data_IF_813383419584
#
_entry.id   IF_813383419584
#
_cell.length_a   1.000
_cell.length_b   1.000
_cell.length_c   1.000
_cell.angle_alpha   90.00
_cell.angle_beta   90.00
_cell.angle_gamma   90.00
#
_symmetry.space_group_name_H-M   'P 1'
#
loop_
_entity.id
_entity.type
_entity.pdbx_description
1 polymer ?
#
# COMPACT_ATOMS: atom_id res chain seq x y z
N UNK A 1 7.82 14.92 -28.52
CA UNK A 1 7.78 13.25 -27.95
C UNK A 1 6.55 13.92 -26.48
N UNK A 2 5.14 13.33 -26.14
CA UNK A 2 4.87 13.69 -24.86
C UNK A 2 5.85 13.16 -23.63
N UNK A 3 5.84 13.61 -22.49
CA UNK A 3 6.96 13.18 -21.79
C UNK A 3 5.24 13.59 -20.53
N UNK A 4 5.79 11.90 -19.89
CA UNK A 4 4.29 12.16 -18.23
C UNK A 4 5.52 11.24 -17.41
N UNK A 5 4.59 11.67 -16.26
CA UNK A 5 6.08 11.16 -15.09
C UNK A 5 4.49 10.40 -13.80
N UNK A 6 4.64 9.20 -13.67
CA UNK A 6 4.55 8.19 -12.64
C UNK A 6 4.95 7.88 -11.84
N UNK A 7 4.23 8.52 -9.96
CA UNK A 7 4.48 8.34 -8.96
C UNK A 7 4.04 6.62 -8.76
N UNK A 8 5.26 5.65 -8.68
CA UNK A 8 4.48 4.43 -8.14
C UNK A 8 4.60 4.90 -6.29
N UNK A 9 3.55 3.76 -5.48
CA UNK A 9 2.90 4.15 -3.69
C UNK A 9 2.58 2.59 -3.71
N UNK A 10 2.65 2.40 -2.65
CA UNK A 10 1.93 1.06 -2.17
C UNK A 10 3.07 0.44 -1.38
N UNK A 11 2.36 -0.29 -0.21
CA UNK A 11 2.99 -1.15 1.20
C UNK A 11 4.63 -1.97 0.82
N UNK A 12 5.12 -2.00 1.61
CA UNK A 12 6.60 -3.01 1.63
C UNK A 12 5.97 -4.32 0.73
N UNK A 13 6.60 -4.86 0.00
CA UNK A 13 6.26 -6.16 -0.59
C UNK A 13 5.24 -6.81 -1.27
N UNK A 14 4.59 -4.98 -1.93
CA UNK A 14 3.58 -4.81 -2.59
C UNK A 14 3.57 -5.34 -4.02
N UNK A 15 4.81 -5.50 -4.61
CA UNK A 15 5.63 -6.08 -6.02
C UNK A 15 6.51 -4.49 -6.50
N UNK A 16 5.78 -3.53 -5.73
CA UNK A 16 6.31 -1.87 -6.39
C UNK A 16 7.92 -2.18 -7.09
N UNK A 17 8.89 -2.54 -6.63
CA UNK A 17 9.92 -2.54 -6.93
C UNK A 17 10.10 -3.40 -8.24
N UNK A 18 9.45 -4.95 -8.31
CA UNK A 18 9.43 -5.70 -9.65
C UNK A 18 8.76 -5.50 -10.79
N UNK A 19 8.11 -4.39 -10.19
CA UNK A 19 6.56 -3.30 -11.68
C UNK A 19 7.95 -2.81 -11.93
N UNK A 20 8.49 -1.37 -11.18
CA UNK A 20 9.39 -0.65 -11.92
C UNK A 20 10.74 -1.02 -12.27
N UNK A 21 11.45 -2.41 -11.98
CA UNK A 21 12.15 -3.08 -12.30
C UNK A 21 12.01 -3.66 -13.97
N UNK A 22 10.93 -4.25 -13.67
CA UNK A 22 10.27 -4.82 -15.01
C UNK A 22 9.62 -3.52 -16.77
N UNK A 23 9.15 -2.76 -15.83
CA UNK A 23 9.01 -1.45 -16.74
C UNK A 23 10.63 -1.02 -17.26
N UNK A 24 11.52 -0.48 -16.60
CA UNK A 24 12.29 0.54 -16.65
C UNK A 24 13.63 -0.34 -17.54
N UNK A 25 14.00 -1.49 -16.79
CA UNK A 25 14.86 -2.38 -17.19
C UNK A 25 16.22 -1.64 -16.70
N UNK A 26 17.55 -1.72 -17.45
CA UNK A 26 18.60 -0.82 -17.43
C UNK A 26 18.41 0.66 -17.07
N UNK A 27 17.44 1.40 -17.57
CA UNK A 27 17.27 2.73 -17.77
C UNK A 27 16.50 3.33 -16.30
N UNK A 28 17.50 3.39 -15.03
CA UNK A 28 17.41 3.48 -13.68
C UNK A 28 18.41 4.91 -13.31
N UNK A 29 18.13 5.55 -12.30
CA UNK A 29 18.95 5.68 -11.63
C UNK A 29 18.38 5.89 -10.19
N UNK A 30 19.51 5.57 -9.38
CA UNK A 30 19.67 5.49 -7.80
C UNK A 30 20.56 6.48 -7.05
N UNK A 31 19.61 7.24 -6.03
CA UNK A 31 19.91 7.82 -5.17
C UNK A 31 19.46 8.64 -4.30
N UNK A 32 19.68 9.49 -3.41
CA UNK A 32 18.98 9.91 -1.89
C UNK A 32 17.58 10.97 -2.45
N UNK A 33 16.69 11.00 -1.60
CA UNK A 33 15.47 12.09 -1.48
C UNK A 33 16.47 13.35 -1.06
N UNK A 34 16.45 14.57 -1.86
CA UNK A 34 17.15 15.52 -1.11
C UNK A 34 17.42 15.85 0.43
N UNK A 35 18.42 15.92 1.13
CA UNK A 35 18.36 16.24 2.38
C UNK A 35 17.53 14.93 3.60
N UNK A 36 17.66 13.69 3.14
CA UNK A 36 17.28 12.57 3.50
C UNK A 36 18.04 11.20 3.48
N UNK A 37 18.17 10.37 4.17
CA UNK A 37 18.57 9.12 3.89
C UNK A 37 17.64 8.00 3.09
N UNK A 38 16.78 8.53 2.49
CA UNK A 38 15.78 7.87 1.76
C UNK A 38 16.05 7.82 0.53
N UNK A 39 16.17 6.34 -0.13
CA UNK A 39 16.28 5.91 -0.99
C UNK A 39 15.32 5.91 -2.17
N UNK A 40 15.64 6.83 -3.10
CA UNK A 40 15.19 7.29 -4.12
C UNK A 40 15.98 6.93 -5.03
N UNK A 41 14.35 6.31 -6.22
CA UNK A 41 14.41 5.46 -7.38
C UNK A 41 14.03 5.86 -8.86
N UNK A 42 14.36 6.51 -10.06
CA UNK A 42 13.60 7.18 -10.95
C UNK A 42 14.43 6.06 -11.93
N UNK A 43 13.35 5.90 -12.93
CA UNK A 43 13.84 5.50 -14.30
C UNK A 43 12.61 5.97 -15.38
N UNK A 44 12.88 5.42 -16.31
CA UNK A 44 12.20 5.83 -18.03
C UNK A 44 11.70 4.54 -18.96
N UNK A 45 10.69 4.79 -19.30
CA UNK A 45 10.32 3.59 -20.52
C UNK A 45 9.63 4.61 -21.98
N UNK A 46 9.38 3.76 -22.74
CA UNK A 46 8.80 4.56 -24.04
C UNK A 46 7.69 3.48 -24.01
N UNK A 47 6.63 4.06 -24.36
CA UNK A 47 5.41 3.22 -24.97
C UNK A 47 4.88 3.88 -25.75
N UNK A 48 4.58 3.06 -27.22
CA UNK A 48 3.74 4.27 -28.04
C UNK A 48 4.23 5.23 -28.61
N UNK A 49 5.64 6.07 -28.34
CA UNK A 49 6.12 7.21 -28.58
C UNK A 49 5.89 8.07 -28.04
N UNK A 50 5.32 7.49 -26.21
CA UNK A 50 5.20 8.64 -24.99
C UNK A 50 6.21 8.43 -24.42
N UNK A 51 7.24 9.07 -23.71
CA UNK A 51 7.95 8.96 -22.44
C UNK A 51 7.63 8.95 -20.95
N UNK A 52 7.20 8.11 -20.99
CA UNK A 52 6.52 7.66 -19.36
C UNK A 52 8.59 7.82 -17.67
N UNK A 53 8.02 9.18 -17.46
CA UNK A 53 9.08 8.75 -16.07
C UNK A 53 8.30 8.91 -15.24
N UNK A 54 9.57 7.36 -14.60
CA UNK A 54 8.77 6.62 -13.05
C UNK A 54 9.09 6.63 -11.91
N UNK A 55 8.94 7.49 -10.97
CA UNK A 55 9.31 7.88 -9.52
C UNK A 55 9.08 6.38 -9.33
N UNK A 56 9.81 5.68 -8.16
CA UNK A 56 9.65 4.53 -7.02
C UNK A 56 9.97 5.47 -6.07
N UNK A 57 8.09 5.68 -5.04
CA UNK A 57 8.30 6.28 -3.67
C UNK A 57 8.73 5.40 -2.61
N UNK A 58 9.46 5.73 -1.75
CA UNK A 58 9.61 4.95 -0.70
C UNK A 58 8.19 4.25 -0.01
N UNK A 59 8.26 2.61 0.25
CA UNK A 59 7.18 1.93 0.53
C UNK A 59 6.82 2.29 1.90
N UNK A 60 5.50 2.74 2.01
CA UNK A 60 4.93 2.89 3.30
C UNK A 60 3.91 2.28 3.53
N UNK A 61 3.23 2.15 4.97
CA UNK A 61 2.06 1.86 5.62
C UNK A 61 1.13 2.68 5.34
N UNK A 62 1.34 3.91 5.59
CA UNK A 62 0.16 4.90 5.56
C UNK A 62 0.81 6.20 4.87
N UNK A 63 0.38 7.36 4.76
CA UNK A 63 0.57 8.62 4.74
C UNK A 63 0.57 10.05 5.62
N UNK A 64 0.73 8.96 7.01
CA UNK A 64 0.92 9.95 7.95
C UNK A 64 2.23 10.33 8.23
N UNK A 65 3.05 11.30 8.72
CA UNK A 65 4.37 11.68 8.93
C UNK A 65 5.39 11.33 9.87
N UNK A 66 4.65 10.04 9.96
CA UNK A 66 5.63 9.23 11.40
C UNK A 66 7.20 8.69 10.80
N UNK A 67 7.30 8.60 9.81
CA UNK A 67 8.57 8.14 9.32
C UNK A 67 8.91 9.19 8.04
N UNK A 68 10.19 9.06 8.17
CA UNK A 68 11.26 9.99 6.85
C UNK A 68 10.20 9.07 5.47
N UNK A 69 10.16 8.05 5.38
CA UNK A 69 9.29 7.74 4.11
C UNK A 69 8.31 7.93 3.82
N UNK A 70 7.62 8.28 4.81
CA UNK A 70 5.63 8.95 4.90
C UNK A 70 5.86 10.13 4.12
N UNK A 71 7.14 11.05 5.01
CA UNK A 71 7.12 12.61 5.07
C UNK A 71 8.10 12.59 3.37
N UNK A 72 8.71 12.17 3.11
CA UNK A 72 8.93 12.25 1.43
C UNK A 72 8.19 11.73 0.59
N UNK A 73 7.45 10.98 0.92
CA UNK A 73 6.05 9.73 -0.15
C UNK A 73 4.69 10.96 0.17
N UNK A 74 4.43 11.69 0.84
CA UNK A 74 3.67 13.01 0.77
C UNK A 74 3.86 13.90 0.38
N UNK A 75 5.25 14.74 0.64
CA UNK A 75 5.85 16.13 0.21
C UNK A 75 6.12 15.62 -1.23
N UNK A 76 6.26 14.43 -1.83
CA UNK A 76 6.46 14.57 -3.51
C UNK A 76 4.90 14.41 -4.06
N UNK A 77 3.86 13.56 -3.50
CA UNK A 77 2.81 13.70 -3.88
C UNK A 77 1.93 15.26 -4.26
N UNK A 78 2.38 15.95 -2.97
CA UNK A 78 1.72 17.32 -2.90
C UNK A 78 3.00 18.15 -3.97
N UNK A 79 3.70 18.21 -4.13
CA UNK A 79 4.77 18.52 -5.37
C UNK A 79 4.19 18.54 -6.72
N UNK A 80 2.80 18.07 -7.30
CA UNK A 80 2.67 18.25 -8.24
C UNK A 80 3.27 18.05 -9.75
N UNK A 81 4.64 17.10 -9.07
CA UNK A 81 5.78 16.47 -10.48
C UNK A 81 4.54 15.30 -10.77
N UNK A 82 3.85 14.31 -10.11
CA UNK A 82 3.30 13.12 -10.81
C UNK A 82 2.10 13.60 -11.38
N UNK A 83 2.06 13.58 -12.88
CA UNK A 83 0.82 13.25 -13.38
C UNK A 83 -0.39 12.40 -13.08
N UNK A 84 0.11 11.08 -12.69
CA UNK A 84 -0.89 10.24 -11.78
C UNK A 84 0.39 9.44 -10.96
N UNK A 85 -0.43 9.19 -9.88
CA UNK A 85 -0.10 8.00 -8.72
C UNK A 85 -0.88 6.65 -9.06
N UNK A 86 0.35 5.98 -9.34
CA UNK A 86 -0.27 4.23 -9.00
C UNK A 86 -0.20 3.69 -7.64
N UNK A 87 -1.06 3.39 -7.32
CA UNK A 87 -1.22 2.66 -5.90
C UNK A 87 -1.12 1.12 -6.24
N UNK A 88 -0.09 0.77 -5.32
CA UNK A 88 0.32 -0.52 -5.45
C UNK A 88 -0.60 -1.87 -4.22
N UNK A 89 -1.76 -2.49 -4.73
CA UNK A 89 -1.62 -3.06 -3.45
C UNK A 89 -1.59 -4.61 -3.76
N UNK A 90 -1.38 -5.73 -3.27
CA UNK A 90 -1.35 -7.02 -3.25
C UNK A 90 -2.89 -7.52 -3.41
N UNK A 91 -3.56 -8.25 -3.90
CA UNK A 91 -4.85 -8.54 -4.04
C UNK A 91 -4.84 -9.85 -3.36
N UNK A 92 -3.72 -10.81 -3.10
CA UNK A 92 -4.15 -11.59 -2.16
C UNK A 92 -3.97 -11.45 -0.92
N UNK A 93 -4.12 -10.18 -0.62
CA UNK A 93 -3.86 -9.59 0.92
C UNK A 93 -5.04 -8.23 1.28
N UNK A 94 -6.01 -8.17 0.27
CA UNK A 94 -6.51 -6.62 0.19
C UNK A 94 -7.06 -5.98 1.18
N UNK A 95 -7.56 -6.61 2.33
CA UNK A 95 -7.58 -5.71 3.75
C UNK A 95 -6.68 -4.94 4.14
N UNK A 96 -5.87 -5.79 4.05
CA UNK A 96 -4.64 -5.17 4.66
C UNK A 96 -3.87 -4.10 3.37
N UNK A 97 -3.67 -4.05 2.36
CA UNK A 97 -3.06 -3.55 0.82
C UNK A 97 -3.97 -2.49 0.83
N UNK A 98 -5.18 -2.39 1.06
CA UNK A 98 -5.72 -1.25 0.51
C UNK A 98 -6.28 0.03 1.55
N UNK A 99 -5.56 -0.23 2.74
CA UNK A 99 -5.62 0.96 4.23
C UNK A 99 -4.59 2.15 3.52
N UNK A 100 -3.66 2.15 2.69
CA UNK A 100 -2.83 2.72 2.05
C UNK A 100 -3.53 3.50 0.44
N UNK A 101 -4.69 3.10 0.03
CA UNK A 101 -5.66 3.67 -0.51
C UNK A 101 -6.70 4.47 0.22
N UNK A 102 -7.47 3.99 1.56
CA UNK A 102 -8.19 4.66 2.22
C UNK A 102 -7.24 5.86 2.86
N UNK A 103 -6.08 6.27 3.05
CA UNK A 103 -5.23 6.85 3.90
C UNK A 103 -4.94 8.24 2.43
N UNK A 104 -4.94 8.27 1.28
CA UNK A 104 -4.92 9.03 0.17
C UNK A 104 -6.40 9.46 -0.19
N UNK A 105 -7.54 9.08 0.60
CA UNK A 105 -8.79 9.34 0.74
C UNK A 105 -8.98 10.88 0.60
N UNK A 106 -9.22 11.55 -0.13
CA UNK A 106 -9.21 12.95 0.12
C UNK A 106 -8.12 13.65 -0.87
N UNK A 107 -6.99 13.39 -1.15
CA UNK A 107 -5.62 13.79 -1.54
C UNK A 107 -6.44 13.94 -3.14
N UNK A 108 -6.01 15.46 -3.81
CA UNK A 108 -6.65 15.95 -4.68
C UNK A 108 -5.99 15.58 -5.95
N UNK A 109 -5.17 14.22 -6.09
CA UNK A 109 -3.92 13.97 -7.10
C UNK A 109 -4.68 12.74 -7.69
N UNK A 110 -4.94 12.81 -9.22
CA UNK A 110 -5.24 11.51 -9.92
C UNK A 110 -4.39 10.57 -9.23
N UNK A 111 -5.37 9.24 -9.41
CA UNK A 111 -4.25 8.17 -8.87
C UNK A 111 -5.29 6.76 -10.12
N UNK A 112 -4.49 6.03 -10.05
CA UNK A 112 -5.10 4.44 -10.20
C UNK A 112 -4.75 3.24 -9.26
N UNK A 113 -5.61 2.21 -8.94
CA UNK A 113 -5.03 1.30 -8.08
C UNK A 113 -5.14 -0.22 -9.23
N UNK A 114 -3.48 -0.52 -8.84
CA UNK A 114 -2.77 -1.91 -9.61
C UNK A 114 -3.32 -2.69 -8.24
N UNK A 115 -3.77 -3.39 -8.81
CA UNK A 115 -4.14 -5.07 -8.13
C UNK A 115 -3.15 -6.15 -8.51
N UNK A 116 -1.94 -6.20 -7.64
CA UNK A 116 -1.00 -7.39 -8.28
C UNK A 116 -1.20 -8.23 -7.41
N UNK A 117 -0.39 -9.46 -7.69
CA UNK A 117 -0.42 -10.59 -7.42
C UNK A 117 -1.50 -11.36 -7.18
N UNK A 118 -2.25 -10.83 -8.96
CA UNK A 118 -3.83 -11.62 -9.15
C UNK A 118 -3.59 -13.18 -9.36
N UNK A 119 -2.40 -13.66 -9.35
CA UNK A 119 -2.03 -15.15 -9.55
C UNK A 119 -2.32 -15.79 -8.32
N UNK A 120 -1.61 -15.11 -7.65
CA UNK A 120 -1.42 -15.66 -6.10
C UNK A 120 -3.25 -15.38 -5.76
N UNK A 121 -4.06 -14.32 -5.68
CA UNK A 121 -5.13 -13.87 -4.97
C UNK A 121 -6.02 -15.43 -6.01
N UNK A 122 -5.76 -15.57 -7.03
CA UNK A 122 -6.82 -16.91 -7.54
C UNK A 122 -6.59 -17.95 -7.07
N UNK A 123 -5.14 -18.70 -6.85
CA UNK A 123 -4.53 -19.88 -6.27
C UNK A 123 -5.12 -19.93 -4.99
N UNK A 124 -5.30 -18.48 -3.90
CA UNK A 124 -6.16 -18.82 -2.56
C UNK A 124 -7.77 -18.74 -3.06
N UNK A 125 -8.30 -19.31 -4.46
CA UNK A 125 -9.96 -19.28 -4.79
C UNK A 125 -10.56 -17.81 -4.55
N UNK A 126 -9.80 -16.61 -4.41
CA UNK A 126 -10.42 -15.41 -4.54
C UNK A 126 -10.78 -15.12 -5.70
N UNK A 127 -11.97 -14.48 -6.36
CA UNK A 127 -12.25 -13.65 -7.24
C UNK A 127 -12.67 -12.20 -6.56
N UNK A 128 -11.81 -11.65 -7.55
CA UNK A 128 -12.03 -10.01 -7.43
C UNK A 128 -12.84 -9.09 -8.44
N UNK A 129 -13.86 -8.69 -8.27
CA UNK A 129 -14.60 -7.96 -9.54
C UNK A 129 -14.05 -6.39 -9.65
N UNK A 130 -12.84 -6.61 -10.41
CA UNK A 130 -12.05 -5.43 -10.66
C UNK A 130 -13.35 -4.19 -10.65
N UNK A 131 -14.07 -4.26 -11.55
CA UNK A 131 -14.95 -3.13 -12.49
C UNK A 131 -15.84 -2.85 -11.46
N UNK A 132 -16.07 -3.60 -10.24
CA UNK A 132 -17.26 -3.09 -9.37
C UNK A 132 -16.55 -2.51 -8.24
N UNK A 133 -14.95 -2.82 -7.85
CA UNK A 133 -14.46 -2.08 -6.79
C UNK A 133 -13.43 -0.71 -8.24
N UNK A 134 -13.32 -0.91 -9.12
CA UNK A 134 -13.41 0.63 -9.56
C UNK A 134 -14.83 1.83 -9.64
N UNK A 135 -15.83 1.09 -9.91
CA UNK A 135 -16.89 1.81 -9.76
C UNK A 135 -17.32 2.52 -8.03
N UNK A 136 -17.05 1.60 -7.50
CA UNK A 136 -16.93 1.85 -6.20
C UNK A 136 -16.40 2.92 -5.39
N UNK A 137 -14.75 3.33 -6.06
CA UNK A 137 -13.59 4.17 -5.74
C UNK A 137 -14.07 5.28 -6.89
N UNK A 138 -14.47 5.00 -8.14
CA UNK A 138 -14.09 6.26 -8.89
C UNK A 138 -13.17 6.50 -9.80
N UNK A 139 -11.97 5.20 -9.51
CA UNK A 139 -10.81 5.62 -10.41
C UNK A 139 -10.22 4.44 -11.20
N UNK A 140 -9.42 3.96 -11.96
CA UNK A 140 -9.08 2.95 -12.55
C UNK A 140 -8.58 1.93 -11.65
N UNK A 141 -8.90 0.77 -12.02
CA UNK A 141 -8.18 -0.18 -11.26
C UNK A 141 -7.92 -1.52 -12.53
N UNK A 142 -6.69 -1.41 -12.10
CA UNK A 142 -5.99 -2.14 -12.81
C UNK A 142 -5.31 -3.71 -12.15
N UNK A 143 -6.32 -4.89 -12.85
CA UNK A 143 -5.15 -6.30 -12.27
C UNK A 143 -3.78 -6.45 -12.74
N UNK A 144 -2.59 -6.66 -12.12
CA UNK A 144 -1.42 -6.73 -12.74
C UNK A 144 -0.83 -8.23 -11.89
N UNK A 145 0.17 -8.66 -12.42
CA UNK A 145 1.02 -9.57 -12.35
C UNK A 145 2.28 -9.32 -12.35
N UNK A 146 2.76 -8.64 -11.77
CA UNK A 146 4.44 -7.43 -11.78
C UNK A 146 5.58 -8.21 -12.24
N UNK A 147 5.72 -9.48 -11.63
CA UNK A 147 6.43 -10.78 -12.38
C UNK A 147 6.21 -11.02 -13.76
N UNK A 148 5.28 -10.64 -13.95
CA UNK A 148 5.08 -11.18 -15.61
C UNK A 148 4.84 -10.35 -16.54
N UNK A 149 5.76 -9.84 -17.40
CA UNK A 149 5.68 -8.85 -18.26
C UNK A 149 4.81 -9.39 -19.26
N UNK A 150 3.94 -10.14 -19.59
CA UNK A 150 2.99 -10.37 -20.61
C UNK A 150 1.65 -9.92 -20.18
N UNK A 151 1.67 -9.58 -18.94
CA UNK A 151 0.03 -9.30 -18.09
C UNK A 151 0.23 -7.71 -18.12
N UNK A 152 1.33 -7.12 -18.78
CA UNK A 152 1.02 -5.66 -18.82
C UNK A 152 0.52 -4.30 -19.91
N UNK A 153 -0.19 -5.50 -20.56
CA UNK A 153 -1.42 -5.56 -21.55
C UNK A 153 -2.35 -4.20 -21.03
N UNK A 154 -2.79 -4.84 -19.83
CA UNK A 154 -3.70 -3.52 -19.11
C UNK A 154 -2.94 -2.31 -18.59
N UNK A 155 -2.54 -2.39 -18.00
CA UNK A 155 -1.20 -1.45 -18.03
C UNK A 155 -1.15 -0.57 -18.76
N UNK A 156 -0.54 -1.01 -20.19
CA UNK A 156 0.07 -0.24 -20.67
C UNK A 156 -1.39 0.53 -21.51
N UNK A 157 -2.71 0.00 -21.57
CA UNK A 157 -3.75 0.24 -21.96
C UNK A 157 -4.42 1.53 -21.29
N UNK A 158 -4.38 1.08 -20.03
CA UNK A 158 -4.94 2.77 -18.97
C UNK A 158 -3.79 3.73 -18.92
N UNK A 159 -2.38 3.57 -19.34
CA UNK A 159 -1.52 4.53 -19.11
C UNK A 159 -1.77 5.35 -20.84
N UNK A 160 -1.79 4.72 -21.47
CA UNK A 160 -2.48 5.56 -22.99
C UNK A 160 -3.76 6.54 -22.79
N UNK A 161 -4.54 6.41 -22.06
CA UNK A 161 -5.75 6.81 -21.74
C UNK A 161 -5.68 7.54 -20.38
N UNK A 162 -4.39 7.67 -19.94
CA UNK A 162 -4.41 8.24 -18.38
C UNK A 162 -4.98 9.36 -18.32
N UNK A 163 -4.60 10.72 -19.20
CA UNK A 163 -5.34 11.84 -19.11
C UNK A 163 -6.94 11.57 -18.97
N UNK A 164 -7.80 10.76 -19.44
CA UNK A 164 -8.50 10.39 -19.85
C UNK A 164 -9.32 9.95 -18.29
N UNK A 165 -8.85 9.16 -17.60
CA UNK A 165 -9.06 7.98 -17.10
C UNK A 165 -8.94 7.89 -15.39
N UNK A 166 -7.74 8.75 -15.25
CA UNK A 166 -7.11 8.75 -14.25
C UNK A 166 -7.64 10.09 -13.62
N UNK A 167 -8.09 9.83 -12.34
CA UNK A 167 -9.47 10.76 -11.40
C UNK A 167 -9.15 10.96 -10.02
N UNK A 168 -9.73 11.60 -9.27
CA UNK A 168 -9.10 12.15 -7.82
C UNK A 168 -10.49 10.74 -7.21
N UNK A 169 -9.50 10.15 -6.33
CA UNK A 169 -10.17 9.14 -5.25
C UNK A 169 -11.43 9.60 -4.62
N UNK A 170 -12.64 8.54 -4.74
CA UNK A 170 -14.09 9.52 -3.94
C UNK A 170 -13.97 9.27 -2.82
N UNK A 171 -13.77 10.21 -1.89
CA UNK A 171 -14.27 10.06 -0.44
C UNK A 171 -15.50 10.05 0.12
N UNK A 172 -16.31 10.36 -0.70
CA UNK A 172 -17.41 10.56 0.26
C UNK A 172 -18.39 9.34 0.87
N UNK A 173 -17.96 7.99 0.50
CA UNK A 173 -17.81 7.11 1.26
C UNK A 173 -17.50 6.35 2.75
N UNK A 174 -16.21 6.96 2.76
CA UNK A 174 -15.30 6.84 3.73
C UNK A 174 -15.67 7.95 4.98
N UNK A 175 -15.79 9.29 3.97
CA UNK A 175 -16.19 10.16 4.55
C UNK A 175 -17.89 10.26 5.99
N UNK A 176 -18.65 9.04 5.05
CA UNK A 176 -19.74 8.38 5.67
C UNK A 176 -19.96 7.45 7.05
N UNK A 177 -18.43 6.76 6.85
CA UNK A 177 -18.39 6.32 7.93
C UNK A 177 -17.54 7.16 9.07
N UNK A 178 -16.77 7.81 8.81
CA UNK A 178 -16.66 8.83 9.65
C UNK A 178 -17.68 9.84 10.41
N UNK A 179 -18.91 9.88 9.86
CA UNK A 179 -19.80 10.38 10.21
C UNK A 179 -20.78 9.79 11.28
N UNK A 180 -20.63 8.30 10.57
CA UNK A 180 -21.68 7.40 11.34
C UNK A 180 -20.97 6.91 12.27
N UNK A 181 -19.22 6.57 12.66
CA UNK A 181 -18.93 5.80 13.54
C UNK A 181 -18.09 7.21 14.54
N UNK A 182 -18.15 7.75 14.40
CA UNK A 182 -17.13 9.06 15.67
C UNK A 182 -18.17 10.43 15.54
N UNK A 183 -19.18 10.22 14.94
CA UNK A 183 -20.17 11.20 15.03
C UNK A 183 -20.40 12.65 14.96
N UNK A 184 -20.82 13.56 15.75
CA UNK A 184 -20.72 14.94 15.77
C UNK A 184 -18.83 15.53 16.32
N UNK A 185 -18.35 15.06 16.63
CA UNK A 185 -17.10 15.55 16.86
C UNK A 185 -16.17 15.39 15.64
N UNK A 186 -15.90 14.50 14.65
CA UNK A 186 -15.57 14.50 13.37
C UNK A 186 -16.27 15.33 12.49
N UNK A 187 -17.68 16.08 12.67
CA UNK A 187 -18.15 17.09 11.69
C UNK A 187 -18.15 18.06 12.01
N UNK A 188 -17.84 18.79 13.28
CA UNK A 188 -17.81 20.03 14.04
C UNK A 188 -16.05 20.05 13.92
N UNK A 189 -15.47 19.72 14.07
CA UNK A 189 -13.87 20.01 13.74
C UNK A 189 -13.48 20.41 12.24
N UNK A 190 -14.26 19.14 11.60
CA UNK A 190 -14.67 19.58 9.87
C UNK A 190 -14.93 20.73 9.47
N UNK A 191 -15.81 21.09 10.01
CA UNK A 191 -16.69 22.51 10.02
C UNK A 191 -16.07 24.11 10.32
N UNK A 192 -15.02 22.99 11.26
CA UNK A 192 -13.72 24.69 11.36
C UNK A 192 -13.29 24.90 10.11
N UNK A 193 -12.84 23.30 9.30
CA UNK A 193 -11.91 23.75 8.22
C UNK A 193 -12.07 24.55 7.23
N UNK A 194 -11.55 25.28 5.88
CA UNK A 194 -12.59 25.69 4.59
C UNK A 194 -12.74 24.37 4.16
N UNK A 195 -13.83 24.83 3.84
CA UNK A 195 -14.82 23.82 2.85
C UNK A 195 -14.23 23.00 1.69
N UNK A 196 -13.10 23.41 1.48
CA UNK A 196 -12.60 23.02 0.04
C UNK A 196 -11.19 22.96 0.32
N UNK A 197 -11.35 22.68 1.61
CA UNK A 197 -9.43 21.85 2.37
C UNK A 197 -8.41 23.05 2.38
N UNK A 198 -7.20 22.28 2.13
CA UNK A 198 -5.48 23.28 2.10
C UNK A 198 -5.21 22.49 1.16
N UNK A 199 -4.94 22.46 -0.01
CA UNK A 199 -3.98 22.59 -1.14
C UNK A 199 -4.70 21.25 -2.06
N UNK A 200 -3.96 20.41 -2.10
CA UNK A 200 -4.52 18.93 -2.66
C UNK A 200 -5.67 18.37 -1.13
N UNK A 201 -5.77 18.77 -0.16
CA UNK A 201 -6.02 18.05 0.79
C UNK A 201 -7.19 18.20 1.36
N UNK A 202 -8.25 17.51 0.86
CA UNK A 202 -9.92 18.19 1.10
C UNK A 202 -9.91 18.14 2.98
N UNK A 203 -11.47 19.12 3.30
CA UNK A 203 -11.49 19.18 4.64
C UNK A 203 -11.50 17.50 5.56
N UNK A 204 -12.40 16.57 4.58
CA UNK A 204 -11.95 15.09 5.06
C UNK A 204 -11.00 14.41 5.43
N UNK A 205 -9.75 14.65 4.76
CA UNK A 205 -9.04 14.32 5.09
C UNK A 205 -7.96 15.04 5.99
N UNK A 206 -7.95 16.54 5.99
CA UNK A 206 -7.61 16.89 7.21
C UNK A 206 -7.94 16.97 8.43
N UNK A 207 -9.05 16.22 8.66
CA UNK A 207 -9.82 16.76 9.65
C UNK A 207 -9.69 15.11 10.42
N UNK A 208 -9.38 13.85 9.80
CA UNK A 208 -9.16 11.90 9.59
C UNK A 208 -7.51 13.15 10.30
N UNK A 209 -6.65 13.35 9.56
CA UNK A 209 -5.16 13.59 10.04
C UNK A 209 -5.06 14.25 11.01
N UNK A 210 -5.81 15.29 11.31
CA UNK A 210 -5.63 16.22 12.84
C UNK A 210 -6.12 15.38 14.00
N UNK A 211 -7.10 14.33 13.57
CA UNK A 211 -7.52 13.15 14.70
C UNK A 211 -6.36 12.35 15.31
N UNK A 212 -5.69 11.87 13.82
CA UNK A 212 -4.80 11.14 13.95
C UNK A 212 -3.24 11.73 14.36
N UNK A 213 -3.47 12.96 14.92
CA UNK A 213 -2.32 13.81 15.54
C UNK A 213 -0.97 14.08 14.66
N UNK A 214 -1.32 14.24 12.71
CA UNK A 214 -0.42 14.43 12.52
C UNK A 214 0.25 15.51 12.25
N UNK A 215 1.57 15.61 12.72
CA UNK A 215 2.36 16.89 12.85
C UNK A 215 2.53 17.99 11.56
N UNK A 216 2.52 17.66 10.21
CA UNK A 216 2.91 17.83 9.10
C UNK A 216 1.02 18.55 8.59
N UNK A 217 -0.31 17.76 9.06
CA UNK A 217 -1.38 18.37 8.55
C UNK A 217 -1.38 19.69 9.86
N UNK A 218 -0.95 19.13 11.11
CA UNK A 218 -1.53 20.09 12.27
C UNK A 218 -0.67 21.76 11.58
N UNK A 219 0.86 21.36 11.07
CA UNK A 219 1.54 22.85 10.81
C UNK A 219 0.56 22.86 9.97
N UNK A 220 0.29 22.43 8.49
CA UNK A 220 -0.53 23.29 7.23
C UNK A 220 -1.90 23.63 8.03
N UNK A 221 -2.70 23.16 8.95
CA UNK A 221 -3.56 24.05 9.27
C UNK A 221 -3.25 25.21 9.56
N UNK A 222 -2.55 25.11 10.70
CA UNK A 222 -2.05 26.63 11.81
C UNK A 222 -1.72 27.52 10.73
N UNK A 223 -1.18 26.98 9.55
CA UNK A 223 -0.58 28.33 8.81
C UNK A 223 -1.01 28.70 8.02
N UNK A 224 -2.68 27.96 7.94
CA UNK A 224 -3.72 28.25 6.61
C UNK A 224 -4.88 29.28 7.31
N UNK A 225 -5.27 28.79 8.64
CA UNK A 225 -6.48 29.21 9.66
C UNK A 225 -6.05 30.21 10.35
N UNK A 226 -6.99 31.43 10.22
CA UNK A 226 -6.76 32.34 11.70
C UNK A 226 -6.40 31.54 13.18
N UNK A 227 -5.71 32.22 14.02
CA UNK A 227 -5.64 31.84 15.67
C UNK A 227 -6.84 31.37 16.67
N UNK A 228 -7.69 31.87 15.72
CA UNK A 228 -8.72 31.80 16.52
C UNK A 228 -9.62 30.84 16.20
N UNK A 229 -9.57 30.00 15.23
CA UNK A 229 -9.98 28.68 14.35
C UNK A 229 -9.17 28.40 14.99
N UNK A 230 -8.03 27.80 14.65
CA UNK A 230 -7.51 27.25 14.96
C UNK A 230 -6.59 26.55 16.27
N UNK A 231 -7.41 27.57 17.35
CA UNK A 231 -7.75 27.53 18.88
C UNK A 231 -8.59 26.55 19.04
N UNK A 232 -9.85 26.75 18.30
CA UNK A 232 -11.20 26.32 18.16
C UNK A 232 -10.94 24.43 17.87
N UNK A 233 -9.97 24.45 17.01
CA UNK A 233 -9.60 23.19 16.39
C UNK A 233 -9.17 22.25 17.42
N UNK A 234 -7.90 22.69 17.93
CA UNK A 234 -7.15 22.47 19.58
C UNK A 234 -7.87 22.33 20.32
N UNK A 235 -9.08 22.89 20.75
CA UNK A 235 -9.83 22.91 21.71
C UNK A 235 -11.16 21.45 21.41
N UNK A 236 -11.21 21.35 20.33
CA UNK A 236 -11.90 20.24 19.65
C UNK A 236 -11.26 18.53 20.06
N UNK A 237 -10.34 18.78 19.43
CA UNK A 237 -9.46 17.33 19.03
C UNK A 237 -8.71 17.32 20.48
N UNK A 238 -8.79 18.01 22.14
CA UNK A 238 -8.32 17.28 22.90
C UNK A 238 -9.64 16.67 23.48
N UNK A 239 -10.57 17.38 23.17
CA UNK A 239 -11.92 16.35 23.17
C UNK A 239 -12.29 15.11 23.12
N UNK A 240 -11.44 14.74 22.20
CA UNK A 240 -11.04 13.51 21.44
C UNK A 240 -10.24 12.46 21.93
N UNK A 241 -10.93 11.71 22.23
CA UNK A 241 -9.78 10.11 22.57
C UNK A 241 -9.53 9.63 22.07
N UNK A 242 -8.74 8.93 21.91
CA UNK A 242 -8.11 7.60 20.94
C UNK A 242 -8.32 8.32 19.16
N UNK A 243 -8.44 9.30 19.18
CA UNK A 243 -8.75 9.59 17.63
C UNK A 243 -7.92 9.01 16.33
N UNK A 244 -6.75 8.31 16.69
CA UNK A 244 -5.85 7.81 15.46
C UNK A 244 -6.49 6.36 15.18
N UNK A 245 -7.03 5.68 16.80
CA UNK A 245 -7.76 4.26 16.72
C UNK A 245 -9.44 4.38 15.89
N UNK A 246 -9.76 5.52 16.17
CA UNK A 246 -11.27 5.85 15.89
C UNK A 246 -11.10 6.06 14.08
N UNK A 247 -10.57 6.70 13.55
CA UNK A 247 -10.20 6.78 12.41
C UNK A 247 -9.38 5.43 11.56
N UNK A 248 -9.26 5.13 12.21
CA UNK A 248 -8.29 3.41 11.78
C UNK A 248 -9.05 2.70 11.56
N UNK A 249 -10.05 2.43 12.36
CA UNK A 249 -11.22 1.52 12.30
C UNK A 249 -12.22 2.09 11.50
N UNK A 250 -12.46 3.16 11.22
CA UNK A 250 -13.71 3.67 9.84
C UNK A 250 -12.77 3.24 8.75
N UNK A 251 -11.08 3.65 8.82
CA UNK A 251 -10.67 2.86 7.62
C UNK A 251 -10.67 1.69 7.17
N UNK A 252 -10.60 0.67 8.06
CA UNK A 252 -10.99 -0.61 8.00
C UNK A 252 -12.31 -0.86 8.19
N UNK A 253 -13.35 -0.50 8.82
CA UNK A 253 -14.71 -0.54 8.23
C UNK A 253 -14.54 -0.20 6.47
N UNK A 254 -14.72 0.79 6.23
CA UNK A 254 -14.64 1.64 4.80
C UNK A 254 -13.84 -0.30 3.72
N UNK A 255 -12.97 -0.24 3.85
CA UNK A 255 -12.12 -1.66 3.18
C UNK A 255 -12.70 -3.02 3.60
N UNK A 256 -13.33 -3.04 4.43
CA UNK A 256 -13.47 -4.18 4.69
C UNK A 256 -15.10 -4.70 4.01
N UNK A 257 -15.67 -3.23 3.86
CA UNK A 257 -17.03 -3.19 2.79
C UNK A 257 -16.68 -3.26 1.62
N UNK A 258 -15.65 -2.40 1.00
CA UNK A 258 -15.37 -2.36 0.26
C UNK A 258 -15.07 -3.90 -0.61
N UNK A 259 -13.98 -4.59 -0.22
CA UNK A 259 -13.76 -6.38 -0.28
C UNK A 259 -15.06 -7.31 -0.12
N UNK A 260 -15.92 -7.05 1.05
CA UNK A 260 -16.90 -7.97 0.78
C UNK A 260 -18.06 -7.71 -0.20
N UNK A 261 -18.18 -6.93 -0.96
CA UNK A 261 -19.10 -6.44 -1.64
C UNK A 261 -18.36 -6.70 -3.29
N UNK A 262 -17.07 -6.95 -3.52
CA UNK A 262 -16.36 -7.27 -4.40
C UNK A 262 -15.36 -8.22 -4.41
N UNK A 263 -15.27 -9.24 -3.66
CA UNK A 263 -14.50 -10.34 -3.19
C UNK A 263 -15.14 -11.32 -3.16
N UNK A 264 -15.12 -12.52 -3.76
CA UNK A 264 -15.92 -13.98 -3.50
C UNK A 264 -14.88 -14.60 -3.05
N UNK A 265 -14.63 -15.48 -2.17
CA UNK A 265 -13.84 -16.58 -1.71
C UNK A 265 -14.33 -17.24 -1.57
N UNK A 266 -14.14 -18.65 -3.25
CA UNK A 266 -14.62 -20.00 -3.03
C UNK A 266 -13.68 -20.71 -1.97
N UNK A 267 -14.32 -21.18 -0.65
CA UNK A 267 -13.16 -21.72 0.37
C UNK A 267 -12.78 -23.12 -0.41
N UNK A 268 -11.66 -22.45 -1.10
CA UNK A 268 -10.88 -23.98 -1.28
C UNK A 268 -10.45 -24.08 -0.09
N UNK A 269 -10.96 -25.39 0.28
CA UNK A 269 -9.99 -26.54 0.69
C UNK A 269 -8.73 -25.94 0.47
N UNK A 270 -7.75 -25.63 1.36
CA UNK A 270 -6.82 -25.86 0.54
C UNK A 270 -6.19 -26.89 0.84
N UNK A 271 -5.62 -27.26 -0.19
CA UNK A 271 -5.25 -28.68 -0.07
C UNK A 271 -3.92 -29.30 0.03
N UNK A 272 -4.17 -28.81 2.11
CA UNK A 272 -3.11 -29.33 2.60
C UNK A 272 -2.66 -30.61 2.61
N UNK A 273 -1.37 -30.69 2.04
CA UNK A 273 -1.04 -32.07 1.92
C UNK A 273 -1.17 -32.91 3.07
N UNK A 274 -1.13 -34.64 2.97
CA UNK A 274 -1.82 -35.41 4.04
C UNK A 274 -0.46 -35.26 4.98
N UNK A 275 0.63 -35.01 4.66
CA UNK A 275 1.99 -34.25 5.57
C UNK A 275 1.48 -33.13 6.33
N UNK A 276 1.06 -31.95 5.62
CA UNK A 276 0.69 -31.09 6.68
C UNK A 276 -0.38 -31.33 7.58
N UNK A 277 -1.52 -32.03 6.88
CA UNK A 277 -2.29 -31.98 7.85
C UNK A 277 -1.85 -33.23 9.19
N UNK A 278 -1.10 -34.32 8.83
CA UNK A 278 -0.38 -34.89 10.19
C UNK A 278 0.30 -34.20 10.90
N UNK A 279 0.98 -33.00 10.10
CA UNK A 279 2.64 -32.32 10.87
C UNK A 279 1.36 -31.02 11.70
N UNK A 280 0.53 -30.55 11.99
CA UNK A 280 -0.29 -29.92 12.46
C UNK A 280 -0.99 -30.65 13.21
N UNK A 281 -1.43 -31.70 13.52
CA UNK A 281 -2.44 -32.09 14.20
C UNK A 281 -1.76 -32.64 15.60
N UNK A 282 -3.21 -32.26 16.43
CA UNK A 282 -2.83 -32.06 17.78
C UNK A 282 -2.42 -33.87 18.58
N UNK A 283 -2.53 -34.61 17.64
CA UNK A 283 -1.94 -36.32 17.89
C UNK A 283 -0.91 -36.65 17.34
N UNK A 284 -0.54 -36.25 16.10
CA UNK A 284 1.09 -36.60 15.13
C UNK A 284 1.82 -35.53 15.04
N UNK A 285 1.57 -33.90 15.76
CA UNK A 285 2.59 -32.79 15.27
C UNK A 285 3.71 -33.42 16.18
N UNK A 286 3.90 -33.72 17.31
CA UNK A 286 4.58 -33.75 18.57
C UNK A 286 5.52 -35.16 17.77
N UNK A 287 4.90 -35.98 17.26
CA UNK A 287 5.68 -37.26 17.09
C UNK A 287 6.73 -36.94 15.64
N UNK A 288 5.95 -36.11 15.21
CA UNK A 288 6.44 -36.02 13.62
C UNK A 288 7.68 -35.05 14.16
N UNK A 289 7.71 -33.59 14.42
CA UNK A 289 8.55 -32.34 14.79
C UNK A 289 9.52 -33.32 15.25
N UNK A 290 9.15 -33.96 16.29
CA UNK A 290 10.33 -35.30 16.81
C UNK A 290 11.18 -36.19 15.96
N UNK A 291 10.86 -36.54 15.48
CA UNK A 291 11.84 -37.54 13.84
C UNK A 291 12.42 -36.69 12.87
N UNK A 292 11.72 -35.19 12.24
CA UNK A 292 12.67 -34.17 12.24
C UNK A 292 13.65 -33.78 13.06
N UNK A 293 13.83 -33.67 13.64
CA UNK A 293 15.01 -32.87 14.37
C UNK A 293 15.82 -34.13 14.60
N UNK A 294 15.29 -35.51 14.99
CA UNK A 294 16.45 -36.84 14.88
C UNK A 294 16.36 -36.94 13.28
N UNK A 295 15.65 -36.71 12.68
CA UNK A 295 16.54 -36.82 11.33
C UNK A 295 17.15 -36.10 10.93
N UNK A 296 17.51 -34.78 11.03
CA UNK A 296 18.35 -33.22 11.04
C UNK A 296 19.36 -33.89 11.82
N UNK A 297 19.66 -34.24 12.83
CA UNK A 297 20.77 -34.55 13.77
C UNK A 297 21.36 -35.86 13.12
N UNK A 298 20.82 -37.18 12.56
CA UNK A 298 21.54 -38.01 11.63
C UNK A 298 22.16 -37.60 10.52
N UNK A 299 20.81 -36.92 9.74
CA UNK A 299 22.10 -36.06 8.74
C UNK A 299 23.18 -35.32 8.37
N UNK A 300 23.41 -34.67 10.12
CA UNK A 300 24.33 -33.63 10.15
C UNK A 300 25.52 -34.43 11.00
N UNK A 301 25.36 -35.76 11.45
CA UNK A 301 26.75 -36.64 11.47
C UNK A 301 26.69 -37.09 10.79
N UNK A 302 26.04 -37.93 9.45
CA UNK A 302 26.58 -38.46 8.61
C UNK A 302 27.05 -37.17 7.41
N UNK A 303 26.96 -36.24 7.50
CA UNK A 303 27.54 -35.30 6.50
C UNK A 303 28.82 -34.52 7.13
N UNK A 304 28.82 -34.23 8.80
CA UNK A 304 29.98 -33.99 9.42
C UNK A 304 30.69 -34.64 9.45
N UNK A 305 30.52 -36.09 10.08
CA UNK A 305 31.58 -36.71 10.32
C UNK A 305 32.81 -37.06 8.87
N UNK A 306 32.73 -37.15 7.72
CA UNK A 306 33.37 -37.32 6.80
C UNK A 306 33.83 -36.11 6.45
N UNK A 307 33.40 -35.08 6.60
CA UNK A 307 33.95 -33.51 6.13
C UNK A 307 34.84 -33.29 7.15
N UNK A 308 34.73 -33.96 8.27
CA UNK A 308 36.02 -33.71 9.62
C UNK A 308 37.22 -34.14 9.03
N UNK A 309 36.81 -35.52 8.71
CA UNK A 309 38.12 -36.64 8.67
C UNK A 309 38.53 -36.37 7.92
N UNK A 310 37.95 -35.56 6.36
CA UNK A 310 38.59 -35.04 5.33
C UNK A 310 39.54 -33.59 5.32
N UNK A 311 39.10 -33.06 6.47
CA UNK A 311 39.76 -30.99 6.99
C UNK A 311 41.09 -32.00 7.34
N UNK A 312 40.71 -32.99 8.73
CA UNK A 312 42.18 -33.78 9.32
C UNK A 312 42.76 -34.16 8.20
N UNK A 313 42.86 -35.20 7.30
CA UNK A 313 43.41 -35.44 5.97
C UNK A 313 43.81 -34.39 5.29
N UNK A 314 43.64 -32.91 5.31
CA UNK A 314 44.16 -32.00 4.77
C UNK A 314 45.30 -30.57 5.44
N UNK A 315 45.06 -30.97 7.33
CA UNK A 315 45.44 -30.00 7.79
C UNK A 315 46.91 -30.68 8.56
N UNK A 316 46.77 -31.96 8.35
CA UNK A 316 47.90 -32.84 9.08
C UNK A 316 49.43 -32.73 8.22
N UNK A 317 50.19 -32.15 9.01
CA UNK A 317 52.12 -31.71 8.09
C UNK A 317 52.33 -32.84 7.77
#
# INVERSE_FOLDING_TARGET
MSEKTIALLGQPNSGKSTLFNGLTGSRQHVGNWPGKTVERKDGSFVHKGTTYKIIDLPGTYSLSANSDEEVVTRNYIASGQADVVCILADASQLNRSLFMLADYAGIRVPVVLLLNMMDVAKSQGKQIDTDGIAKSLGVPVVPLVAADKKEYGEFFRMLESVDKTASVLKENQLAQVYHSSIGTAFDEIKSLLPADGIGIYSSTWLTAKLMEQDKSACSLVKENVDASTYAAVEKKLSSVKDGNLLTGDCKFQWIDKLVNENVTSKKNKLLRSRFDKAATSKRWGKPIAIGMIILGLICSMVIGFPLMGLCLLYTSP
#
